data_IF_974807058221
#
_entry.id   IF_974807058221
#
_cell.length_a   1.000
_cell.length_b   1.000
_cell.length_c   1.000
_cell.angle_alpha   90.00
_cell.angle_beta   90.00
_cell.angle_gamma   90.00
#
_symmetry.space_group_name_H-M   'P 1'
#
loop_
_entity.id
_entity.type
_entity.pdbx_description
1 polymer ?
#
# COMPACT_ATOMS: atom_id res chain seq x y z
N UNK A 1 -16.29 -6.19 -19.81
CA UNK A 1 -15.90 -5.65 -18.98
C UNK A 1 -14.59 -4.52 -19.25
N UNK A 2 -14.70 -3.25 -19.15
CA UNK A 2 -13.25 -2.46 -19.77
C UNK A 2 -12.89 -2.20 -17.99
N UNK A 3 -11.15 -2.00 -17.38
CA UNK A 3 -10.81 -1.72 -16.55
C UNK A 3 -11.31 -0.71 -15.69
N UNK A 4 -11.86 0.10 -16.69
CA UNK A 4 -12.54 1.38 -15.67
C UNK A 4 -14.13 1.34 -15.30
N UNK A 5 -14.85 -0.16 -15.92
CA UNK A 5 -15.76 -0.11 -15.26
C UNK A 5 -15.50 -1.17 -14.16
N UNK A 6 -14.75 -2.17 -14.04
CA UNK A 6 -14.39 -2.82 -12.93
C UNK A 6 -13.87 -1.86 -11.93
N UNK A 7 -12.83 -0.83 -12.19
CA UNK A 7 -12.37 0.10 -11.43
C UNK A 7 -13.60 1.20 -11.08
N UNK A 8 -14.69 1.54 -11.43
CA UNK A 8 -15.76 2.14 -11.02
C UNK A 8 -16.68 1.17 -10.21
N UNK A 9 -16.82 -0.08 -10.35
CA UNK A 9 -18.00 -0.63 -9.28
C UNK A 9 -17.02 -1.04 -7.78
N UNK A 10 -15.39 -0.82 -8.01
CA UNK A 10 -14.91 -1.47 -6.71
C UNK A 10 -14.73 -0.08 -6.03
N UNK A 11 -14.55 1.53 -6.74
CA UNK A 11 -15.11 2.25 -5.92
C UNK A 11 -16.09 2.50 -5.46
N UNK A 12 -17.31 2.66 -5.86
CA UNK A 12 -18.90 2.40 -5.47
C UNK A 12 -18.83 1.05 -3.91
N UNK A 13 -18.26 -0.08 -4.35
CA UNK A 13 -18.19 -1.04 -2.90
C UNK A 13 -17.69 -0.34 -1.72
N UNK A 14 -16.55 0.54 -1.82
CA UNK A 14 -15.61 0.86 -1.05
C UNK A 14 -16.29 1.91 -0.25
N UNK A 15 -17.03 2.88 -0.90
CA UNK A 15 -17.96 3.97 -0.64
C UNK A 15 -19.13 3.79 0.41
N UNK A 16 -19.64 2.26 -0.35
CA UNK A 16 -20.85 1.91 0.71
C UNK A 16 -20.02 0.86 1.57
N UNK A 17 -19.21 0.47 2.24
CA UNK A 17 -18.57 -0.08 3.14
C UNK A 17 -18.11 0.85 3.93
N UNK A 18 -17.56 2.16 3.71
CA UNK A 18 -17.25 3.36 4.69
C UNK A 18 -18.46 3.60 5.25
N UNK A 19 -19.49 4.22 4.62
CA UNK A 19 -20.78 4.61 5.05
C UNK A 19 -21.21 3.71 5.85
N UNK A 20 -21.52 2.26 6.19
CA UNK A 20 -21.70 1.47 7.03
C UNK A 20 -20.76 1.32 8.45
N UNK A 21 -19.40 1.70 7.98
CA UNK A 21 -18.67 1.98 9.72
C UNK A 21 -18.80 3.32 9.93
N UNK A 22 -19.17 4.31 9.48
CA UNK A 22 -19.68 5.37 10.19
C UNK A 22 -20.27 6.71 9.88
N UNK A 23 -21.41 7.09 10.65
CA UNK A 23 -22.42 7.96 10.30
C UNK A 23 -22.12 9.58 10.25
N UNK A 24 -20.27 9.98 9.62
CA UNK A 24 -20.39 11.33 9.75
C UNK A 24 -20.54 11.25 8.07
N UNK A 25 -21.06 11.71 7.32
CA UNK A 25 -20.84 12.01 5.76
C UNK A 25 -19.96 13.18 5.45
N UNK A 26 -19.85 13.87 6.63
CA UNK A 26 -19.24 15.59 6.05
C UNK A 26 -17.80 14.54 6.17
N UNK A 27 -17.36 13.38 6.61
CA UNK A 27 -16.20 13.11 6.62
C UNK A 27 -15.89 12.06 5.51
N UNK A 28 -16.77 11.77 4.71
CA UNK A 28 -16.64 10.08 3.60
C UNK A 28 -15.65 10.91 2.45
N UNK A 29 -15.91 11.71 2.03
CA UNK A 29 -15.39 12.28 0.80
C UNK A 29 -13.43 12.45 1.29
N UNK A 30 -13.10 12.68 2.37
CA UNK A 30 -11.56 12.67 2.62
C UNK A 30 -10.95 11.17 3.70
N UNK A 31 -12.22 10.32 3.61
CA UNK A 31 -11.83 9.04 4.02
C UNK A 31 -11.57 8.36 2.42
N UNK A 32 -12.88 8.33 1.69
CA UNK A 32 -12.37 7.96 0.11
C UNK A 32 -11.16 8.11 -0.24
N UNK A 33 -10.94 9.45 -0.36
CA UNK A 33 -9.85 10.35 -0.82
C UNK A 33 -8.55 9.50 -0.18
N UNK A 34 -8.39 9.18 0.73
CA UNK A 34 -7.46 8.85 2.09
C UNK A 34 -7.59 6.97 1.10
N UNK A 35 -7.95 6.55 0.87
CA UNK A 35 -8.51 4.90 1.27
C UNK A 35 -8.11 5.07 -0.42
N UNK A 36 -8.60 5.82 -1.22
CA UNK A 36 -7.96 5.70 -2.57
C UNK A 36 -6.51 5.84 -2.39
N UNK A 37 -6.02 7.08 -2.07
CA UNK A 37 -4.21 7.13 -1.96
C UNK A 37 -3.34 5.88 -1.49
N UNK A 38 -4.34 5.33 -0.40
CA UNK A 38 -3.39 3.99 -0.06
C UNK A 38 -3.71 2.82 -1.36
N UNK A 39 -5.09 3.01 -1.81
CA UNK A 39 -5.14 1.44 -2.88
C UNK A 39 -4.65 1.99 -3.70
N UNK A 40 -4.67 2.77 -4.48
CA UNK A 40 -4.49 3.29 -5.83
C UNK A 40 -2.60 4.46 -6.02
N UNK A 41 -2.40 5.09 -4.74
CA UNK A 41 -1.43 6.31 -5.46
C UNK A 41 -0.15 5.55 -4.70
N UNK A 42 1.00 6.04 -5.16
CA UNK A 42 2.50 5.85 -5.12
C UNK A 42 2.63 5.93 -3.31
N UNK A 43 2.72 5.12 -2.52
CA UNK A 43 3.12 4.95 -0.98
C UNK A 43 4.86 4.62 -0.90
N UNK A 44 5.43 5.66 -0.29
CA UNK A 44 7.10 4.97 0.10
C UNK A 44 7.02 5.01 1.62
N UNK A 45 7.26 3.82 1.89
CA UNK A 45 8.04 3.68 3.43
C UNK A 45 9.17 3.27 3.80
N UNK A 46 9.48 3.87 4.98
CA UNK A 46 11.01 4.01 5.32
C UNK A 46 10.85 3.25 6.80
N UNK A 47 11.49 2.19 6.84
CA UNK A 47 12.02 1.21 8.20
C UNK A 47 13.20 1.00 8.30
N UNK A 48 13.62 0.67 9.81
CA UNK A 48 14.95 0.52 9.84
C UNK A 48 15.29 -0.79 10.54
N UNK A 49 16.03 -1.83 9.94
CA UNK A 49 15.95 -3.30 10.31
C UNK A 49 17.50 -3.54 10.57
N UNK A 50 17.43 -4.21 11.91
CA UNK A 50 19.12 -4.07 12.99
C UNK A 50 19.40 -5.45 12.98
N UNK A 51 20.50 -5.82 12.18
CA UNK A 51 20.57 -7.40 12.10
C UNK A 51 22.52 -7.44 11.33
N UNK A 52 22.52 -9.07 12.11
CA UNK A 52 24.20 -9.72 11.56
C UNK A 52 24.47 -9.56 10.69
N UNK A 53 25.51 -8.90 9.97
CA UNK A 53 25.66 -9.14 8.45
C UNK A 53 25.31 -10.42 7.51
N UNK A 54 25.16 -11.77 8.38
CA UNK A 54 24.90 -12.95 7.77
C UNK A 54 23.80 -12.98 7.14
N UNK A 55 23.26 -12.26 8.13
CA UNK A 55 21.38 -12.26 8.05
C UNK A 55 20.60 -10.95 7.14
N UNK A 56 21.59 -10.13 6.84
CA UNK A 56 21.30 -8.58 6.25
C UNK A 56 21.24 -9.33 4.62
N UNK A 57 22.31 -10.14 4.24
CA UNK A 57 22.32 -10.64 2.62
C UNK A 57 20.73 -12.04 2.81
N UNK A 58 20.28 -12.46 3.45
CA UNK A 58 19.21 -13.18 3.63
C UNK A 58 18.10 -12.13 3.61
N UNK A 59 17.93 -11.28 4.24
CA UNK A 59 16.70 -9.74 4.15
C UNK A 59 16.61 -9.15 2.97
N UNK A 60 18.03 -9.57 2.50
CA UNK A 60 18.00 -8.35 0.83
C UNK A 60 17.08 -9.52 -0.28
N UNK A 61 17.75 -10.66 0.23
CA UNK A 61 16.95 -11.73 -0.84
C UNK A 61 15.12 -11.57 -0.50
N UNK A 62 14.77 -11.93 0.60
CA UNK A 62 13.57 -12.03 0.88
C UNK A 62 13.10 -10.49 0.58
N UNK A 63 13.71 -9.16 0.49
CA UNK A 63 12.96 -8.18 0.16
C UNK A 63 13.06 -7.65 -1.52
N UNK A 64 14.34 -8.55 -1.71
CA UNK A 64 13.77 -8.56 -3.52
C UNK A 64 12.66 -9.47 -4.17
N UNK A 65 12.35 -10.30 -3.54
CA UNK A 65 11.43 -11.35 -3.63
C UNK A 65 9.86 -10.35 -3.45
N UNK A 66 10.05 -10.13 -1.89
CA UNK A 66 8.84 -9.36 -1.96
C UNK A 66 8.70 -7.97 -3.06
N UNK A 67 9.47 -7.36 -3.45
CA UNK A 67 9.67 -6.10 -4.24
C UNK A 67 9.06 -6.77 -5.60
N UNK A 68 9.54 -7.78 -6.34
CA UNK A 68 8.98 -8.42 -7.68
C UNK A 68 7.66 -8.59 -7.47
N UNK A 69 7.09 -9.93 -6.37
CA UNK A 69 5.93 -9.93 -6.16
C UNK A 69 4.69 -8.76 -6.08
N UNK A 70 5.41 -7.93 -5.28
CA UNK A 70 4.13 -6.64 -5.06
C UNK A 70 4.44 -5.41 -6.14
N UNK A 71 5.16 -5.47 -7.22
CA UNK A 71 5.50 -4.27 -8.03
C UNK A 71 6.14 -3.02 -6.94
N UNK A 72 6.58 -3.01 -6.53
CA UNK A 72 6.80 -2.16 -5.42
C UNK A 72 8.55 -1.96 -5.63
N UNK A 73 9.09 -1.12 -4.99
CA UNK A 73 10.69 -0.63 -5.77
C UNK A 73 11.17 -0.57 -3.78
N UNK A 74 12.55 -1.63 -3.73
CA UNK A 74 12.79 -1.83 -2.18
C UNK A 74 14.60 -1.17 -2.07
N UNK A 75 14.59 -0.11 -1.61
CA UNK A 75 15.96 0.24 -1.75
C UNK A 75 16.74 0.24 -0.29
N UNK A 76 17.96 -0.55 -0.03
CA UNK A 76 18.48 -0.58 0.97
C UNK A 76 19.77 0.04 1.13
N UNK A 77 19.80 1.27 1.94
CA UNK A 77 20.48 1.62 2.60
C UNK A 77 21.54 1.31 3.77
N UNK A 78 23.01 0.90 3.14
CA UNK A 78 24.05 0.54 4.40
C UNK A 78 24.10 1.39 5.10
N UNK A 79 24.15 0.94 6.46
CA UNK A 79 25.13 2.24 7.32
C UNK A 79 26.16 1.58 7.42
N UNK A 80 26.90 2.86 7.53
CA UNK A 80 28.52 2.10 8.19
C UNK A 80 28.37 2.86 9.74
#
# INVERSE_FOLDING_TARGET
>A
MSLGEEMFEWRKQMVEKLLLQESNIDQLEEKVDRAEKILFGDCTAAFKIECTLRNAYALKAILDDFATKNNCKVSIVECE
#
